data_IF_800329341767
#
_entry.id   IF_800329341767
#
_cell.length_a   1.000
_cell.length_b   1.000
_cell.length_c   1.000
_cell.angle_alpha   90.00
_cell.angle_beta   90.00
_cell.angle_gamma   90.00
#
_symmetry.space_group_name_H-M   'P 1'
#
loop_
_entity.id
_entity.type
_entity.pdbx_description
1 polymer ?
#
# COMPACT_ATOMS: atom_id res chain seq x y z
N UNK A 1 -39.20 40.42 9.49
CA UNK A 1 -38.30 39.10 9.20
C UNK A 1 -37.19 39.20 8.10
N UNK A 2 -36.00 39.26 8.26
CA UNK A 2 -35.17 38.95 7.30
C UNK A 2 -34.51 37.71 6.78
N UNK A 3 -34.48 37.24 5.77
CA UNK A 3 -34.77 36.16 5.08
C UNK A 3 -33.03 35.98 4.81
N UNK A 4 -32.19 35.19 5.53
CA UNK A 4 -30.76 34.79 5.45
C UNK A 4 -30.92 33.92 4.09
N UNK A 5 -30.06 34.10 3.08
CA UNK A 5 -29.92 33.32 2.32
C UNK A 5 -28.54 32.34 1.92
N UNK A 6 -28.60 31.01 2.82
CA UNK A 6 -27.05 30.46 2.92
C UNK A 6 -26.68 29.98 0.93
N UNK A 7 -25.70 30.59 1.25
CA UNK A 7 -24.54 30.54 0.12
C UNK A 7 -24.36 29.08 0.55
N UNK A 8 -23.91 28.32 -0.36
CA UNK A 8 -23.54 26.99 -0.31
C UNK A 8 -22.15 26.79 -1.43
N UNK A 9 -21.03 27.22 -0.64
CA UNK A 9 -19.72 27.15 -1.71
C UNK A 9 -19.41 26.00 -1.90
N UNK A 10 -19.61 25.94 -3.10
CA UNK A 10 -19.15 24.16 -3.56
C UNK A 10 -17.71 24.17 -3.85
N UNK A 11 -16.63 23.38 -2.94
CA UNK A 11 -15.51 23.78 -2.69
C UNK A 11 -15.06 22.28 -3.69
N UNK A 12 -14.58 22.65 -5.29
CA UNK A 12 -14.04 21.34 -5.67
C UNK A 12 -12.55 21.54 -5.07
N UNK A 13 -12.97 20.23 -4.73
CA UNK A 13 -10.79 19.88 -4.27
C UNK A 13 -10.27 19.40 -5.36
N UNK A 14 -9.68 20.31 -5.83
CA UNK A 14 -8.67 20.27 -7.05
C UNK A 14 -7.28 19.27 -6.46
N UNK A 15 -7.19 18.36 -6.36
CA UNK A 15 -6.12 17.21 -6.11
C UNK A 15 -5.35 17.69 -6.93
N UNK A 16 -4.22 18.17 -6.92
CA UNK A 16 -2.82 18.47 -7.41
C UNK A 16 -2.06 17.29 -7.68
N UNK A 17 -1.89 16.35 -8.67
CA UNK A 17 -1.08 15.58 -8.62
C UNK A 17 0.37 16.27 -9.12
N UNK A 18 0.94 15.96 -8.23
CA UNK A 18 2.25 16.35 -8.58
C UNK A 18 3.06 15.90 -9.06
N UNK A 19 3.40 15.52 -10.50
CA UNK A 19 4.19 14.79 -11.52
C UNK A 19 4.33 13.44 -11.01
N UNK A 20 3.08 12.64 -11.30
CA UNK A 20 3.28 11.25 -11.78
C UNK A 20 4.37 11.15 -12.84
N UNK A 21 5.11 9.91 -12.31
CA UNK A 21 5.75 9.32 -13.60
C UNK A 21 5.54 9.11 -14.34
N UNK A 22 6.21 9.18 -15.88
CA UNK A 22 5.65 8.65 -17.03
C UNK A 22 5.35 7.23 -17.07
N UNK A 23 4.00 7.11 -17.55
CA UNK A 23 3.12 5.43 -16.94
C UNK A 23 4.84 4.64 -18.04
N UNK A 24 5.05 3.08 -16.90
CA UNK A 24 6.05 1.89 -17.87
C UNK A 24 5.08 1.04 -17.65
N UNK A 25 5.51 0.28 -19.01
CA UNK A 25 5.19 -0.48 -19.23
C UNK A 25 5.01 -1.57 -18.50
N UNK A 26 3.74 -2.50 -17.82
CA UNK A 26 3.48 -3.54 -16.98
C UNK A 26 2.87 -3.07 -15.31
N UNK A 27 3.08 -1.53 -15.45
CA UNK A 27 2.78 -1.69 -14.07
C UNK A 27 1.32 -0.06 -14.63
N UNK A 28 0.33 -0.73 -13.46
CA UNK A 28 -0.73 0.47 -13.18
C UNK A 28 -0.85 1.44 -12.19
N UNK A 29 -0.73 2.49 -12.29
CA UNK A 29 -0.34 4.01 -11.62
C UNK A 29 -1.54 3.59 -10.79
N UNK A 30 -1.55 3.79 -9.34
CA UNK A 30 -2.64 3.91 -8.04
C UNK A 30 -2.68 5.11 -7.62
N UNK A 31 -1.41 6.12 -7.86
CA UNK A 31 -1.63 6.99 -7.23
C UNK A 31 -0.82 7.88 -6.47
N UNK A 32 -0.39 8.79 -5.79
CA UNK A 32 0.15 8.72 -4.61
C UNK A 32 -0.56 8.61 -3.06
N UNK A 33 0.47 7.90 -2.33
CA UNK A 33 -0.10 7.35 -0.96
C UNK A 33 1.23 7.93 0.23
N UNK A 34 0.64 7.53 0.99
CA UNK A 34 1.93 8.12 2.64
C UNK A 34 3.19 6.63 2.58
N UNK A 35 4.39 7.04 2.99
CA UNK A 35 5.02 6.25 3.10
C UNK A 35 5.58 6.85 4.07
N UNK A 36 5.56 6.02 5.72
CA UNK A 36 5.92 5.65 6.93
C UNK A 36 7.74 5.03 7.04
N UNK A 37 9.01 5.67 6.96
CA UNK A 37 10.01 5.06 6.88
C UNK A 37 10.08 4.86 8.55
N UNK A 38 10.43 4.10 8.96
CA UNK A 38 11.11 3.41 10.36
C UNK A 38 12.28 2.06 9.88
N UNK A 39 12.97 2.26 8.91
CA UNK A 39 13.64 1.25 8.67
C UNK A 39 15.33 2.05 8.86
N UNK A 40 15.48 3.43 8.58
CA UNK A 40 16.55 4.22 8.79
C UNK A 40 16.70 4.22 9.91
N UNK A 41 15.36 4.74 11.03
CA UNK A 41 15.57 4.86 12.79
C UNK A 41 16.61 4.17 13.10
N UNK A 42 17.16 3.11 12.68
CA UNK A 42 17.95 2.22 13.09
C UNK A 42 19.48 3.12 13.33
N UNK A 43 19.76 4.04 12.56
CA UNK A 43 21.07 4.75 12.40
C UNK A 43 20.99 5.61 13.45
N UNK A 44 19.42 6.64 13.32
CA UNK A 44 19.67 7.37 14.31
C UNK A 44 17.62 7.92 14.59
N UNK A 45 17.24 8.10 15.56
CA UNK A 45 15.18 8.07 15.75
C UNK A 45 15.26 9.28 15.30
N UNK A 46 16.00 10.50 14.50
CA UNK A 46 15.68 11.23 14.15
C UNK A 46 15.53 10.99 12.48
N UNK A 47 15.67 9.60 11.73
CA UNK A 47 14.98 9.35 10.84
C UNK A 47 13.44 8.47 10.58
N UNK A 48 13.05 9.21 10.97
CA UNK A 48 11.36 8.16 11.48
C UNK A 48 10.36 9.37 11.02
N UNK A 49 9.98 8.88 9.78
CA UNK A 49 8.92 10.54 9.20
C UNK A 49 8.16 9.46 8.36
N UNK A 50 7.41 10.34 7.78
CA UNK A 50 6.57 10.13 7.00
C UNK A 50 6.55 11.13 5.32
N UNK A 51 6.00 10.58 4.43
CA UNK A 51 5.98 11.58 3.34
C UNK A 51 5.23 10.67 1.99
N UNK A 52 4.73 11.79 1.16
CA UNK A 52 4.54 11.35 0.11
C UNK A 52 5.23 10.68 -1.10
N UNK A 53 4.55 9.21 -1.81
CA UNK A 53 4.88 8.84 -2.68
C UNK A 53 4.31 7.85 -3.33
N UNK A 54 4.17 8.13 -5.09
CA UNK A 54 3.69 7.48 -6.19
C UNK A 54 3.78 5.94 -5.87
N UNK A 55 2.59 5.24 -5.80
CA UNK A 55 2.40 3.85 -5.81
C UNK A 55 1.86 3.15 -6.98
N UNK A 56 2.53 2.22 -7.26
CA UNK A 56 1.96 1.54 -8.77
C UNK A 56 1.86 0.18 -8.07
N UNK A 57 0.91 -0.92 -9.46
CA UNK A 57 0.68 -2.11 -8.71
C UNK A 57 1.02 -2.67 -10.02
N UNK A 58 1.93 -4.16 -10.18
CA UNK A 58 2.08 -4.78 -11.31
C UNK A 58 0.72 -4.97 -11.92
N UNK A 59 0.43 -5.30 -13.28
CA UNK A 59 -0.33 -4.89 -14.20
C UNK A 59 -0.41 -6.87 -14.50
N UNK A 60 0.18 -7.66 -13.95
CA UNK A 60 0.35 -9.08 -14.28
C UNK A 60 0.60 -9.97 -12.54
N UNK A 61 0.59 -9.43 -11.80
CA UNK A 61 0.81 -10.02 -10.73
C UNK A 61 0.12 -8.90 -9.53
N UNK A 62 -1.43 -9.19 -9.12
CA UNK A 62 -2.23 -8.27 -8.33
C UNK A 62 -1.52 -8.21 -7.09
N UNK A 63 -1.47 -7.38 -6.25
CA UNK A 63 -0.68 -7.86 -4.84
C UNK A 63 0.53 -7.27 -4.66
N UNK A 64 0.67 -7.35 -5.96
CA UNK A 64 2.78 -7.00 -5.85
C UNK A 64 3.19 -5.33 -6.33
N UNK A 65 3.23 -4.60 -5.46
CA UNK A 65 3.88 -2.74 -5.14
C UNK A 65 4.64 -2.44 -5.38
N UNK A 66 5.15 -1.68 -6.16
CA UNK A 66 5.80 -1.02 -5.96
C UNK A 66 6.08 0.71 -5.47
N UNK A 67 6.78 1.10 -5.02
CA UNK A 67 6.58 2.52 -4.15
C UNK A 67 7.33 3.41 -5.13
N UNK A 68 7.57 4.80 -5.93
CA UNK A 68 8.09 5.00 -7.00
C UNK A 68 9.26 6.08 -6.19
N UNK A 69 10.28 5.30 -6.58
CA UNK A 69 11.80 6.08 -5.61
C UNK A 69 11.39 6.81 -4.33
N UNK A 70 11.24 6.37 -3.54
CA UNK A 70 10.69 6.39 -2.23
C UNK A 70 11.61 7.32 -1.77
N UNK A 71 13.04 7.42 -1.88
CA UNK A 71 14.07 8.32 -0.98
C UNK A 71 14.76 9.43 -2.01
N UNK A 72 14.11 9.38 -2.81
CA UNK A 72 14.77 10.49 -4.17
C UNK A 72 13.56 11.21 -4.63
N UNK A 73 12.81 10.89 -3.90
CA UNK A 73 11.13 11.94 -5.32
C UNK A 73 11.09 13.00 -4.96
N UNK A 74 12.42 13.40 -3.80
CA UNK A 74 12.06 15.27 -3.61
C UNK A 74 11.08 15.68 -2.51
N UNK A 75 9.94 14.75 -1.69
CA UNK A 75 9.57 14.70 -0.43
C UNK A 75 10.20 13.65 0.46
N UNK A 76 10.95 12.83 0.61
CA UNK A 76 12.36 12.52 1.34
C UNK A 76 12.53 13.82 2.29
N UNK A 77 12.76 13.96 3.53
CA UNK A 77 13.49 14.80 4.68
C UNK A 77 14.48 14.20 4.97
N UNK A 78 15.19 13.16 4.69
CA UNK A 78 16.33 13.01 5.39
C UNK A 78 17.12 13.30 4.52
N UNK A 79 16.90 14.27 3.28
CA UNK A 79 18.56 14.71 2.77
C UNK A 79 18.13 15.90 2.96
N UNK A 80 17.28 17.12 3.13
CA UNK A 80 16.71 18.03 3.24
C UNK A 80 16.63 18.42 1.51
N UNK A 81 17.54 19.94 1.20
CA UNK A 81 17.34 20.00 -0.30
C UNK A 81 17.86 19.19 -1.16
N UNK A 82 18.91 18.36 -0.76
CA UNK A 82 19.18 17.33 -1.69
C UNK A 82 18.09 16.33 -2.59
N UNK A 83 17.17 16.33 -1.86
CA UNK A 83 16.29 14.79 -1.58
C UNK A 83 15.60 14.57 -3.21
N UNK A 84 16.04 15.15 -3.79
CA UNK A 84 15.80 14.94 -5.23
C UNK A 84 16.61 14.25 -6.24
N UNK A 85 16.72 12.86 -6.28
CA UNK A 85 17.58 12.40 -7.11
C UNK A 85 17.34 10.74 -7.32
N UNK A 86 18.26 10.10 -8.46
CA UNK A 86 17.93 8.76 -8.68
C UNK A 86 18.30 7.55 -7.99
N UNK A 87 16.98 7.35 -7.14
CA UNK A 87 16.79 5.77 -6.70
C UNK A 87 16.20 4.32 -7.21
N UNK A 88 16.18 3.45 -6.36
CA UNK A 88 15.64 2.37 -7.09
C UNK A 88 14.24 2.12 -6.27
N UNK A 89 13.28 2.09 -7.09
CA UNK A 89 11.72 1.98 -6.37
C UNK A 89 12.07 0.84 -5.40
N UNK A 90 10.99 0.90 -4.52
CA UNK A 90 11.16 -0.04 -3.47
C UNK A 90 9.84 -1.09 -3.35
N UNK A 91 10.17 -2.68 -3.81
CA UNK A 91 9.15 -3.68 -4.28
C UNK A 91 8.36 -4.41 -2.81
N UNK A 92 6.88 -4.26 -2.38
CA UNK A 92 6.51 -5.25 -1.77
C UNK A 92 5.55 -6.28 -2.36
N UNK A 93 6.00 -7.70 -1.99
CA UNK A 93 4.87 -8.60 -2.11
C UNK A 93 4.15 -8.73 -1.22
N UNK A 94 2.25 -8.71 -1.75
CA UNK A 94 1.25 -8.32 -0.80
C UNK A 94 -0.02 -9.10 -1.52
N UNK A 95 0.52 -10.07 -2.43
CA UNK A 95 -0.22 -11.35 -2.95
C UNK A 95 -0.97 -11.65 -2.39
N UNK A 96 -0.64 -12.48 -0.72
CA UNK A 96 -1.18 -13.04 -0.28
C UNK A 96 -1.34 -11.65 0.70
N UNK A 97 -2.53 -11.17 1.54
CA UNK A 97 -2.57 -9.76 2.05
C UNK A 97 -2.15 -9.93 4.03
N UNK A 98 -1.92 -11.70 4.20
CA UNK A 98 -1.75 -12.03 5.28
C UNK A 98 -0.38 -12.25 5.64
N UNK A 99 0.32 -12.38 4.36
CA UNK A 99 1.89 -12.92 4.23
C UNK A 99 2.42 -12.32 3.23
N UNK A 100 2.21 -10.58 3.80
CA UNK A 100 3.20 -10.07 3.15
C UNK A 100 4.62 -9.92 3.51
N UNK A 101 5.53 -9.54 2.27
CA UNK A 101 6.82 -9.67 2.52
C UNK A 101 7.83 -8.66 1.58
N UNK A 102 9.20 -8.41 1.92
CA UNK A 102 9.86 -7.62 1.26
C UNK A 102 11.50 -8.00 0.59
N UNK A 103 11.80 -8.43 -0.65
CA UNK A 103 13.14 -9.00 -1.01
C UNK A 103 14.30 -8.18 0.02
N UNK A 104 15.28 -8.87 -0.15
CA UNK A 104 16.29 -7.99 -0.07
C UNK A 104 16.64 -7.08 -1.48
N UNK A 105 16.77 -5.83 -1.49
CA UNK A 105 16.57 -5.04 -2.69
C UNK A 105 17.54 -3.99 -2.10
N UNK A 106 18.55 -3.47 -3.15
CA UNK A 106 19.67 -2.26 -3.21
C UNK A 106 18.48 -0.94 -3.66
N UNK A 107 18.80 -0.03 -2.95
CA UNK A 107 17.81 1.07 -3.47
C UNK A 107 18.26 1.75 -3.61
N UNK A 108 19.66 1.65 -4.61
CA UNK A 108 20.59 2.26 -5.93
C UNK A 108 20.88 3.77 -5.16
N UNK A 109 21.04 4.19 -4.14
CA UNK A 109 21.81 5.36 -3.43
C UNK A 109 22.39 5.00 -2.16
N UNK A 110 23.60 5.66 -2.13
CA UNK A 110 24.27 6.11 -1.01
C UNK A 110 24.19 7.26 0.40
N UNK A 111 24.67 6.74 1.29
CA UNK A 111 24.16 7.67 2.32
C UNK A 111 25.75 7.96 2.88
N UNK A 112 26.79 8.79 2.32
CA UNK A 112 27.74 9.70 2.93
C UNK A 112 29.08 8.33 3.18
N UNK A 113 29.71 8.09 4.43
CA UNK A 113 30.31 7.19 4.58
C UNK A 113 29.99 5.08 4.94
N UNK A 114 28.41 5.74 4.96
CA UNK A 114 28.08 4.21 5.71
C UNK A 114 28.06 3.56 4.22
N UNK A 115 27.82 4.37 3.06
CA UNK A 115 28.28 3.45 1.33
C UNK A 115 26.62 3.22 0.95
N UNK A 116 26.16 2.27 0.05
CA UNK A 116 24.94 1.62 -0.42
C UNK A 116 23.76 1.65 0.62
N UNK A 117 23.09 1.87 0.19
CA UNK A 117 22.05 1.85 0.76
C UNK A 117 21.35 -0.21 0.28
N UNK A 118 21.05 -0.95 1.29
CA UNK A 118 19.70 -2.40 0.91
C UNK A 118 18.77 -2.12 2.02
N UNK A 119 17.62 -2.63 1.83
CA UNK A 119 16.36 -3.22 3.06
C UNK A 119 15.66 -4.40 2.28
N UNK A 120 15.36 -4.97 3.56
CA UNK A 120 14.82 -6.47 3.31
C UNK A 120 13.83 -6.40 4.43
N UNK A 121 12.71 -7.61 4.62
CA UNK A 121 12.16 -8.26 5.84
C UNK A 121 12.99 -9.08 6.35
N UNK A 122 12.80 -9.45 7.76
CA UNK A 122 13.44 -10.70 7.66
C UNK A 122 13.19 -12.19 6.92
N UNK A 123 12.23 -12.05 6.67
CA UNK A 123 11.73 -13.14 5.47
C UNK A 123 11.81 -12.97 4.41
N UNK A 124 12.66 -12.06 4.05
CA UNK A 124 13.24 -11.53 2.84
C UNK A 124 14.46 -11.64 2.71
N UNK A 125 15.48 -11.62 3.53
CA UNK A 125 16.69 -12.44 4.56
C UNK A 125 16.93 -13.68 4.36
N UNK A 126 16.02 -13.98 5.17
CA UNK A 126 16.01 -15.73 5.08
C UNK A 126 16.10 -16.58 3.87
N UNK A 127 15.42 -15.79 2.90
CA UNK A 127 15.08 -16.49 1.31
C UNK A 127 16.39 -16.12 0.73
N UNK A 128 16.98 -14.74 0.56
CA UNK A 128 17.94 -14.39 0.06
C UNK A 128 19.12 -15.34 0.43
N UNK A 129 19.31 -15.51 1.70
CA UNK A 129 20.55 -16.31 2.31
C UNK A 129 20.47 -17.77 1.64
N UNK A 130 19.21 -18.04 1.18
CA UNK A 130 19.08 -19.48 1.05
C UNK A 130 19.21 -20.20 1.89
N UNK A 131 18.42 -20.03 3.37
CA UNK A 131 18.34 -20.86 4.59
C UNK A 131 17.38 -21.41 4.50
N UNK A 132 15.94 -20.83 3.70
CA UNK A 132 14.49 -21.11 3.52
C UNK A 132 13.97 -20.44 2.40
N UNK A 133 13.03 -21.28 1.94
CA UNK A 133 12.22 -20.81 0.73
C UNK A 133 10.72 -20.39 1.44
N UNK A 134 10.14 -19.30 0.58
CA UNK A 134 8.75 -18.71 0.90
C UNK A 134 7.86 -19.95 1.86
N UNK A 135 7.56 -21.35 0.59
CA UNK A 135 6.94 -22.04 1.80
C UNK A 135 7.29 -22.51 2.78
N UNK A 136 8.78 -22.75 3.07
CA UNK A 136 8.99 -23.36 4.29
C UNK A 136 8.85 -22.26 5.43
N UNK A 137 8.37 -21.12 4.98
CA UNK A 137 8.69 -19.92 6.14
C UNK A 137 6.97 -19.85 6.35
N UNK A 138 5.96 -20.27 5.31
CA UNK A 138 4.69 -20.31 6.07
C UNK A 138 3.70 -21.59 6.95
N UNK A 139 5.06 -22.51 7.37
CA UNK A 139 4.99 -23.45 8.20
C UNK A 139 4.92 -22.66 9.77
N UNK A 140 3.80 -22.69 10.52
CA UNK A 140 3.03 -21.99 11.96
C UNK A 140 4.48 -22.59 12.80
N UNK A 141 4.66 -23.69 12.51
CA UNK A 141 6.56 -24.07 13.63
C UNK A 141 7.37 -23.41 13.50
N UNK A 142 7.68 -22.56 12.81
CA UNK A 142 9.12 -21.45 12.62
C UNK A 142 8.57 -20.39 13.69
N UNK A 143 6.88 -20.03 13.25
CA UNK A 143 6.39 -18.80 14.35
C UNK A 143 6.49 -17.56 13.44
N UNK A 144 7.04 -17.40 12.60
CA UNK A 144 7.05 -16.54 11.34
C UNK A 144 6.02 -15.29 11.28
N UNK A 145 6.10 -14.04 11.85
CA UNK A 145 5.39 -13.24 11.82
C UNK A 145 5.40 -12.33 10.32
N UNK A 146 4.49 -12.24 9.62
CA UNK A 146 4.60 -11.89 8.17
C UNK A 146 3.74 -10.36 8.06
N UNK A 147 4.45 -9.52 7.05
CA UNK A 147 3.77 -8.08 7.40
C UNK A 147 2.35 -8.04 6.70
N UNK A 148 1.30 -7.48 7.10
CA UNK A 148 0.22 -7.67 6.57
C UNK A 148 -0.21 -6.53 5.74
N UNK A 149 -1.56 -6.44 4.64
CA UNK A 149 -2.06 -5.55 3.67
C UNK A 149 -3.19 -5.79 4.30
N UNK A 150 -3.91 -4.30 5.27
CA UNK A 150 -5.24 -4.74 5.76
C UNK A 150 -5.55 -3.25 5.36
N UNK A 151 -7.28 -2.59 5.00
CA UNK A 151 -7.69 -1.09 4.76
C UNK A 151 -6.81 -0.59 4.43
N UNK A 152 -6.44 -1.21 3.15
CA UNK A 152 -5.14 0.14 2.08
C UNK A 152 -3.39 0.52 2.54
N UNK A 153 -3.32 -0.05 4.03
CA UNK A 153 -2.37 -0.24 5.12
C UNK A 153 -1.30 -1.34 4.82
N UNK A 154 -0.13 -1.41 4.07
CA UNK A 154 0.94 -2.40 4.81
C UNK A 154 1.97 -2.10 5.42
N UNK A 155 1.91 -3.10 7.00
CA UNK A 155 2.37 -2.93 8.18
C UNK A 155 3.41 -3.95 8.25
N UNK A 156 4.04 -4.07 8.74
CA UNK A 156 5.28 -5.17 9.47
C UNK A 156 5.11 -5.22 11.25
N UNK A 157 4.99 -6.34 11.47
CA UNK A 157 5.69 -6.52 12.87
C UNK A 157 6.97 -5.81 13.25
N UNK A 158 6.78 -5.62 14.79
CA UNK A 158 7.99 -4.97 15.43
C UNK A 158 7.55 -6.18 16.87
N UNK A 159 8.40 -6.87 17.01
CA UNK A 159 8.47 -8.35 17.56
C UNK A 159 10.04 -8.58 17.88
N UNK A 160 10.31 -9.59 19.45
CA UNK A 160 11.81 -9.48 19.16
C UNK A 160 12.94 -10.87 18.41
N UNK A 161 11.75 -11.23 17.46
CA UNK A 161 12.17 -11.92 16.87
C UNK A 161 12.28 -11.68 14.84
N UNK A 162 11.54 -10.85 14.52
CA UNK A 162 11.05 -9.96 13.33
C UNK A 162 10.99 -8.19 13.41
N UNK A 163 12.18 -8.56 12.34
CA UNK A 163 12.59 -6.83 11.94
C UNK A 163 12.42 -6.59 10.23
N UNK A 164 12.21 -5.51 10.28
CA UNK A 164 12.74 -4.96 8.87
C UNK A 164 13.97 -4.37 9.08
N UNK A 165 14.66 -4.84 7.90
CA UNK A 165 16.20 -4.76 8.22
C UNK A 165 16.93 -3.46 7.02
N UNK A 166 17.68 -2.71 7.50
CA UNK A 166 18.60 -1.87 6.42
C UNK A 166 20.03 -2.02 6.80
N UNK A 167 20.79 -1.85 5.34
CA UNK A 167 22.10 -2.51 5.85
C UNK A 167 22.58 -1.66 4.50
N UNK A 168 23.99 -0.71 4.98
CA UNK A 168 24.79 -0.29 4.80
C UNK A 168 26.24 -0.66 4.10
N UNK A 169 26.79 -0.55 3.19
CA UNK A 169 27.77 -1.63 2.49
C UNK A 169 29.25 -1.22 3.35
N UNK A 170 29.35 0.00 3.91
CA UNK A 170 30.58 0.24 4.56
C UNK A 170 30.13 0.13 5.89
N UNK A 171 29.17 -0.18 6.57
CA UNK A 171 28.83 -0.07 8.15
C UNK A 171 28.79 -1.45 8.74
N UNK A 172 29.30 -2.01 9.37
CA UNK A 172 28.67 -3.59 10.00
C UNK A 172 29.52 -4.53 8.90
N UNK A 173 30.54 -3.95 7.86
CA UNK A 173 30.80 -5.15 6.81
C UNK A 173 29.58 -4.91 6.06
N UNK A 174 28.20 -4.30 6.21
CA UNK A 174 27.31 -4.69 5.30
C UNK A 174 26.34 -5.03 6.20
N UNK A 175 26.70 -5.65 7.35
CA UNK A 175 25.53 -6.68 8.41
C UNK A 175 24.12 -5.80 8.48
N UNK A 176 22.93 -6.29 8.10
CA UNK A 176 21.93 -5.75 8.52
C UNK A 176 21.54 -5.19 9.55
N UNK A 177 21.22 -4.27 10.10
CA UNK A 177 20.35 -3.50 11.29
C UNK A 177 19.07 -3.40 11.16
N UNK A 178 18.35 -4.12 12.31
CA UNK A 178 16.82 -3.69 13.23
C UNK A 178 16.51 -2.80 12.87
N UNK A 179 15.78 -2.79 11.80
CA UNK A 179 14.35 -1.46 12.05
C UNK A 179 13.32 -1.80 12.43
N UNK A 180 12.16 -0.83 11.84
CA UNK A 180 11.04 -1.06 12.29
C UNK A 180 10.58 -1.20 14.19
N UNK A 181 11.58 -0.69 14.66
CA UNK A 181 12.08 -0.84 16.53
C UNK A 181 10.93 -0.02 16.93
N UNK A 182 10.48 0.99 16.34
CA UNK A 182 9.24 1.96 16.87
C UNK A 182 7.97 1.45 16.58
N UNK A 183 7.91 0.16 15.36
CA UNK A 183 6.62 0.36 15.09
C UNK A 183 5.54 0.69 14.26
N UNK A 184 6.59 1.71 13.51
CA UNK A 184 6.17 2.79 12.56
C UNK A 184 6.12 2.80 11.46
N UNK A 185 6.88 1.70 10.67
CA UNK A 185 6.74 1.34 9.43
C UNK A 185 5.15 1.15 8.72
N UNK A 186 5.17 2.33 7.79
CA UNK A 186 3.51 2.12 7.05
C UNK A 186 3.39 2.88 5.71
N UNK A 187 3.03 1.76 4.93
CA UNK A 187 2.71 2.32 3.50
C UNK A 187 1.28 1.98 3.37
N UNK A 188 0.58 3.57 3.20
CA UNK A 188 -0.99 3.78 2.55
C UNK A 188 -1.40 3.55 1.58
N UNK A 189 -2.14 2.89 0.85
CA UNK A 189 -1.89 2.94 -0.35
C UNK A 189 -3.10 4.04 -0.84
N UNK A 190 -2.92 5.13 -1.88
CA UNK A 190 -3.97 5.75 -2.43
C UNK A 190 -5.24 5.58 -2.21
N UNK A 191 -5.99 6.22 -2.08
CA UNK A 191 -8.09 6.56 -1.82
C UNK A 191 -8.12 6.20 -3.16
N UNK A 192 -8.34 4.64 -3.73
CA UNK A 192 -8.68 4.48 -5.51
C UNK A 192 -8.26 3.06 -5.38
N UNK A 193 -7.57 2.55 -4.19
CA UNK A 193 -6.67 1.13 -4.57
C UNK A 193 -7.72 -0.09 -3.77
N UNK A 194 -9.12 0.36 -3.09
CA UNK A 194 -10.25 -0.35 -3.66
C UNK A 194 -11.60 0.15 -3.62
N UNK A 195 -11.53 -1.08 -4.45
CA UNK A 195 -13.31 -1.13 -5.08
C UNK A 195 -13.16 -2.56 -3.98
N UNK A 196 -13.52 -1.95 -2.25
CA UNK A 196 -13.70 -2.94 -1.30
C UNK A 196 -13.91 -2.27 0.17
N UNK A 197 -14.42 -1.20 -0.09
CA UNK A 197 -15.44 -0.97 1.09
C UNK A 197 -16.60 -0.53 1.28
N UNK A 198 -17.24 -0.68 0.61
CA UNK A 198 -18.99 -0.30 0.98
C UNK A 198 -19.25 -0.01 1.98
N UNK A 199 -19.00 1.13 2.46
CA UNK A 199 -19.53 1.88 3.62
C UNK A 199 -21.43 1.68 3.83
N UNK A 200 -21.54 1.15 4.34
CA UNK A 200 -23.03 0.34 5.01
C UNK A 200 -23.67 2.08 5.18
N UNK A 201 -23.89 2.38 4.05
CA UNK A 201 -24.87 3.93 4.44
C UNK A 201 -25.76 4.01 3.59
N UNK A 202 -26.58 3.32 2.55
CA UNK A 202 -27.36 3.83 1.97
C UNK A 202 -29.12 2.50 1.82
N UNK A 203 -29.46 2.01 3.28
CA UNK A 203 -30.34 1.50 3.55
C UNK A 203 -31.74 2.22 3.27
N UNK A 204 -31.78 2.91 2.77
CA UNK A 204 -33.05 4.10 2.29
C UNK A 204 -32.99 4.73 1.05
N UNK A 205 -32.43 3.74 0.09
CA UNK A 205 -32.65 4.07 -1.61
C UNK A 205 -33.73 3.04 -2.09
N UNK A 206 -34.78 3.70 -2.92
CA UNK A 206 -35.76 3.00 -3.22
C UNK A 206 -35.23 1.57 -4.27
N UNK A 207 -35.76 0.45 -4.28
CA UNK A 207 -34.77 -0.71 -5.07
C UNK A 207 -35.31 -0.30 -6.12
N UNK A 208 -34.05 -0.80 -7.10
CA UNK A 208 -34.27 -0.85 -8.42
C UNK A 208 -33.73 -2.38 -9.04
N UNK A 209 -34.31 -3.05 -9.98
CA UNK A 209 -34.62 -4.55 -10.53
C UNK A 209 -34.05 -4.16 -11.74
N UNK A 210 -33.18 -5.60 -12.33
CA UNK A 210 -32.62 -5.66 -13.23
C UNK A 210 -32.46 -7.11 -13.83
N UNK A 211 -32.77 -7.38 -15.27
CA UNK A 211 -32.75 -8.97 -15.49
C UNK A 211 -31.04 -9.44 -15.61
N UNK A 212 -31.07 -10.88 -16.00
CA UNK A 212 -29.61 -11.09 -16.09
C UNK A 212 -28.45 -10.32 -17.00
N UNK A 213 -29.23 -9.56 -18.23
CA UNK A 213 -28.52 -9.09 -18.97
C UNK A 213 -28.21 -7.41 -18.79
N UNK A 214 -29.09 -6.81 -17.68
CA UNK A 214 -28.19 -5.32 -17.10
C UNK A 214 -29.52 -4.48 -17.60
N UNK A 215 -30.41 -5.16 -18.14
CA UNK A 215 -32.09 -4.39 -18.69
C UNK A 215 -32.65 -4.18 -17.61
N UNK A 216 -33.42 -2.76 -17.13
CA UNK A 216 -33.81 -2.78 -16.26
C UNK A 216 -35.74 -2.91 -16.10
N UNK A 217 -36.04 -3.27 -15.20
CA UNK A 217 -37.49 -4.11 -14.94
C UNK A 217 -37.56 -3.32 -13.71
N UNK A 218 -39.44 -3.29 -14.34
CA UNK A 218 -39.91 -2.29 -12.65
C UNK A 218 -40.83 -3.35 -11.68
N UNK A 219 -41.30 -4.39 -12.06
CA UNK A 219 -41.82 -4.92 -11.54
C UNK A 219 -41.85 -6.70 -11.58
N UNK A 220 -40.53 -7.16 -11.58
CA UNK A 220 -40.29 -8.79 -11.56
C UNK A 220 -41.36 -9.27 -10.97
N UNK A 221 -42.07 -10.27 -11.47
CA UNK A 221 -43.36 -11.25 -11.16
C UNK A 221 -42.20 -11.98 -10.24
N UNK A 222 -42.98 -12.51 -9.08
CA UNK A 222 -42.51 -13.39 -7.94
C UNK A 222 -42.57 -14.79 -8.78
N UNK A 223 -41.14 -15.21 -8.22
CA UNK A 223 -40.46 -16.27 -8.79
C UNK A 223 -38.90 -16.35 -9.85
N UNK A 224 -39.34 -14.78 -10.34
CA UNK A 224 -38.45 -13.92 -10.99
C UNK A 224 -36.84 -14.01 -10.91
N UNK A 225 -35.88 -14.66 -11.41
CA UNK A 225 -34.45 -14.33 -11.27
C UNK A 225 -34.24 -12.78 -11.24
N UNK A 226 -34.30 -12.08 -10.50
CA UNK A 226 -33.55 -10.88 -11.24
C UNK A 226 -32.01 -10.39 -10.46
N UNK A 227 -31.70 -9.14 -11.03
CA UNK A 227 -30.27 -8.51 -9.65
C UNK A 227 -31.39 -7.45 -8.88
N UNK A 228 -30.91 -7.07 -7.84
CA UNK A 228 -31.80 -6.08 -6.44
C UNK A 228 -30.67 -5.34 -6.82
N UNK A 229 -30.94 -3.77 -6.90
CA UNK A 229 -29.57 -2.62 -6.28
C UNK A 229 -30.26 -1.58 -5.74
N UNK A 230 -29.88 -1.67 -4.20
CA UNK A 230 -30.56 -0.51 -3.49
C UNK A 230 -29.28 0.13 -2.88
N UNK A 231 -29.52 1.34 -3.69
CA UNK A 231 -27.94 2.48 -3.41
C UNK A 231 -27.18 2.25 -4.27
N UNK A 232 -25.69 1.71 -3.41
CA UNK A 232 -24.52 1.23 -3.57
C UNK A 232 -24.65 -0.75 -4.13
N UNK A 233 -25.67 -1.23 -2.96
CA UNK A 233 -25.58 -2.58 -3.07
C UNK A 233 -26.00 -2.99 -4.16
N UNK A 234 -25.55 -4.01 -4.43
CA UNK A 234 -26.62 -5.53 -5.97
C UNK A 234 -26.20 -6.31 -5.29
N UNK A 235 -27.11 -7.32 -5.61
CA UNK A 235 -27.50 -9.40 -4.98
C UNK A 235 -28.35 -9.53 -6.08
N UNK A 236 -28.06 -10.91 -6.52
CA UNK A 236 -28.79 -11.34 -7.28
C UNK A 236 -29.94 -12.19 -6.25
N UNK A 237 -31.42 -11.63 -6.96
CA UNK A 237 -32.21 -12.20 -5.88
C UNK A 237 -33.90 -13.02 -6.87
N UNK A 238 -34.23 -13.45 -5.94
CA UNK A 238 -35.53 -14.45 -6.19
C UNK A 238 -36.62 -13.43 -6.18
N UNK A 239 -37.42 -12.53 -7.08
CA UNK A 239 -38.82 -11.73 -6.82
C UNK A 239 -39.40 -12.40 -5.96
N UNK A 240 -39.45 -11.66 -4.82
CA UNK A 240 -40.96 -12.43 -4.14
C UNK A 240 -42.29 -11.65 -4.28
#
# INVERSE_FOLDING_TARGET
MKKFYFLVALISVISFSAGARDKQDGWKQLGTGSFCDDMFSALDNSYLDTWDVEIEESETTPGYYRLVNPFGNGNCPYFGENNKFEANDLYIHAEDPEHVWMEWQDLGFGVGSYGNVAVSCMVGLYIYSEIFTFEDLLDPDYGIEFGKLADGKITFPDNEWYYLQVAFSNYLEGTPMNGNTNNRFLVTLPPSAGIGAISADDCHAAPEYFNMQGIRIDNPAPGTLCIRRTGTRVEKIIAR
#
